data_IF_721891031971
#
_entry.id   IF_721891031971
#
_cell.length_a   1.000
_cell.length_b   1.000
_cell.length_c   1.000
_cell.angle_alpha   90.00
_cell.angle_beta   90.00
_cell.angle_gamma   90.00
#
_symmetry.space_group_name_H-M   'P 1'
#
loop_
_entity.id
_entity.type
_entity.pdbx_description
1 polymer ?
#
# COMPACT_ATOMS: atom_id res chain seq x y z
N UNK A 1 67.15 22.85 -25.63
CA UNK A 1 67.97 21.80 -24.64
C UNK A 1 66.63 21.04 -24.94
N UNK A 2 66.57 19.60 -25.36
CA UNK A 2 65.68 18.47 -25.00
C UNK A 2 65.47 18.02 -23.48
N UNK A 3 64.69 17.25 -22.84
CA UNK A 3 63.60 16.67 -23.03
C UNK A 3 62.72 15.97 -22.11
N UNK A 4 61.19 14.83 -22.47
CA UNK A 4 60.75 14.14 -22.04
C UNK A 4 60.42 14.23 -20.25
N UNK A 5 59.04 14.21 -19.93
CA UNK A 5 58.16 13.48 -20.61
C UNK A 5 57.57 12.70 -19.18
N UNK A 6 56.05 12.45 -19.00
CA UNK A 6 55.10 11.36 -18.04
C UNK A 6 53.80 11.67 -18.20
N UNK A 7 53.14 10.89 -18.76
CA UNK A 7 51.82 11.03 -18.63
C UNK A 7 50.96 10.07 -17.28
N UNK A 8 49.93 10.26 -17.12
CA UNK A 8 49.04 9.50 -16.07
C UNK A 8 48.06 9.93 -16.68
N UNK A 9 47.40 8.57 -17.70
CA UNK A 9 46.16 8.30 -17.26
C UNK A 9 45.50 7.57 -16.46
N UNK A 10 44.17 8.37 -15.82
CA UNK A 10 43.97 7.05 -15.30
C UNK A 10 41.88 7.41 -15.49
N UNK A 11 41.79 6.15 -16.13
CA UNK A 11 40.70 5.95 -16.52
C UNK A 11 39.88 5.02 -15.77
N UNK A 12 39.76 5.05 -15.07
CA UNK A 12 38.33 4.07 -14.30
C UNK A 12 36.37 4.61 -14.03
N UNK A 13 35.70 3.56 -14.70
CA UNK A 13 34.32 3.75 -14.90
C UNK A 13 34.06 3.27 -13.81
N UNK A 14 33.14 3.91 -12.70
CA UNK A 14 31.98 3.87 -11.97
C UNK A 14 30.82 4.19 -12.28
N UNK A 15 29.94 3.77 -12.32
CA UNK A 15 28.59 4.33 -13.16
C UNK A 15 27.60 4.92 -12.22
N UNK A 16 27.08 5.94 -12.54
CA UNK A 16 25.91 7.13 -11.66
C UNK A 16 24.86 5.67 -11.90
N UNK A 17 24.97 4.86 -10.98
CA UNK A 17 23.71 4.40 -10.74
C UNK A 17 22.92 5.32 -9.90
N UNK A 18 21.95 5.89 -10.20
CA UNK A 18 21.51 6.90 -9.42
C UNK A 18 20.18 5.86 -8.80
N UNK A 19 21.00 5.79 -7.23
CA UNK A 19 20.09 4.92 -6.04
C UNK A 19 18.61 6.09 -6.47
N UNK A 20 17.37 5.31 -6.87
CA UNK A 20 16.52 6.07 -6.48
C UNK A 20 16.16 5.80 -4.87
N UNK A 21 16.19 6.68 -4.19
CA UNK A 21 15.96 6.47 -2.63
C UNK A 21 14.55 6.51 -2.50
N UNK A 22 13.58 5.12 -2.64
CA UNK A 22 12.72 4.88 -1.92
C UNK A 22 13.01 4.85 -0.70
N UNK A 23 12.08 6.39 -0.55
CA UNK A 23 12.04 6.75 1.12
C UNK A 23 11.01 6.16 1.43
N UNK A 24 10.77 4.66 2.20
CA UNK A 24 10.37 3.94 2.99
C UNK A 24 10.48 4.87 4.15
N UNK A 25 8.92 5.69 4.42
CA UNK A 25 9.53 6.59 5.27
C UNK A 25 9.17 5.49 6.72
N UNK A 26 10.60 5.77 7.58
CA UNK A 26 10.90 4.66 8.72
C UNK A 26 10.70 5.55 9.75
N UNK A 27 9.16 5.26 10.40
CA UNK A 27 8.52 5.86 11.27
C UNK A 27 7.72 6.67 11.39
N UNK A 28 6.49 6.29 10.33
CA UNK A 28 5.66 6.77 10.13
C UNK A 28 4.41 6.91 11.66
N UNK A 29 4.28 5.62 12.05
CA UNK A 29 3.04 5.74 12.73
C UNK A 29 3.43 6.03 14.48
N UNK A 30 4.81 6.30 14.46
CA UNK A 30 5.36 7.02 15.98
C UNK A 30 4.21 7.98 16.45
N UNK A 31 4.22 8.74 15.52
CA UNK A 31 3.19 10.19 15.52
C UNK A 31 1.74 9.75 16.02
N UNK A 32 0.73 8.45 15.80
CA UNK A 32 0.04 8.27 16.62
C UNK A 32 0.02 6.54 17.41
N UNK A 33 1.57 6.16 17.60
CA UNK A 33 1.56 5.32 18.76
C UNK A 33 1.67 4.07 18.05
N UNK A 34 0.95 3.72 16.91
CA UNK A 34 1.23 2.55 15.93
C UNK A 34 2.15 2.44 15.06
N UNK A 35 1.82 1.18 14.57
CA UNK A 35 2.64 0.57 13.46
C UNK A 35 2.68 1.41 11.99
N UNK A 36 4.01 1.37 11.37
CA UNK A 36 3.84 2.02 10.41
C UNK A 36 3.20 1.31 8.90
N UNK A 37 2.22 1.87 8.40
CA UNK A 37 1.75 1.45 7.10
C UNK A 37 2.47 0.25 6.00
N UNK A 38 1.88 -0.77 5.55
CA UNK A 38 2.66 -1.85 5.02
C UNK A 38 3.55 -1.02 3.57
N UNK A 39 4.49 -1.22 3.49
CA UNK A 39 4.67 -0.50 2.22
C UNK A 39 4.38 -1.68 0.68
N UNK A 40 4.10 -0.97 0.14
CA UNK A 40 3.51 -1.62 -1.42
C UNK A 40 4.99 -2.07 -1.90
N UNK A 41 4.70 -3.05 -2.28
CA UNK A 41 5.85 -4.02 -3.32
C UNK A 41 5.13 -4.44 -4.77
N UNK A 42 6.13 -3.95 -5.81
CA UNK A 42 5.60 -4.49 -7.23
C UNK A 42 5.53 -6.14 -7.31
N UNK A 43 4.50 -6.70 -8.11
CA UNK A 43 4.05 -7.74 -7.86
C UNK A 43 4.11 -8.00 -9.47
N UNK A 44 5.33 -8.56 -10.23
CA UNK A 44 5.28 -8.02 -11.53
C UNK A 44 5.41 -9.67 -12.24
N UNK A 45 4.65 -10.46 -11.77
CA UNK A 45 4.60 -12.14 -12.06
C UNK A 45 3.74 -11.91 -13.11
N UNK A 46 3.36 -13.28 -13.93
CA UNK A 46 3.09 -14.06 -15.18
C UNK A 46 1.04 -14.18 -14.68
N UNK A 47 1.10 -14.92 -14.01
CA UNK A 47 0.38 -15.49 -13.31
C UNK A 47 -0.33 -14.73 -12.09
N UNK A 48 -2.10 -14.98 -11.88
CA UNK A 48 -2.67 -14.32 -10.48
C UNK A 48 -1.82 -14.12 -9.44
N UNK A 49 -2.15 -13.22 -8.14
CA UNK A 49 -1.90 -13.11 -7.30
C UNK A 49 -2.64 -14.26 -6.10
N UNK A 50 -1.46 -14.98 -5.29
CA UNK A 50 -2.02 -15.63 -4.45
C UNK A 50 -3.29 -14.67 -3.24
N UNK A 51 -3.90 -15.70 -2.87
CA UNK A 51 -4.79 -15.16 -1.43
C UNK A 51 -3.76 -14.27 -0.83
N UNK A 52 -2.20 -14.33 -0.40
CA UNK A 52 -1.74 -13.72 0.61
C UNK A 52 -1.02 -12.55 -0.06
N UNK A 53 -0.85 -12.14 -1.34
CA UNK A 53 -0.20 -11.54 -2.57
C UNK A 53 -1.25 -10.37 -2.60
N UNK A 54 -2.78 -11.25 -3.30
CA UNK A 54 -3.51 -10.09 -2.73
C UNK A 54 -3.95 -9.28 -1.25
N UNK A 55 -3.81 -10.31 -0.27
CA UNK A 55 -4.02 -9.56 0.92
C UNK A 55 -3.01 -8.46 1.07
N UNK A 56 -1.41 -8.78 0.67
CA UNK A 56 -0.42 -8.13 0.82
C UNK A 56 -0.90 -6.14 -0.39
N UNK A 57 -0.88 -6.62 -1.32
CA UNK A 57 -1.41 -5.70 -2.14
C UNK A 57 -2.79 -4.68 -2.07
N UNK A 58 -3.92 -5.56 -0.95
CA UNK A 58 -4.87 -4.75 -0.67
C UNK A 58 -4.68 -4.21 0.61
N UNK A 59 -3.51 -4.61 1.84
CA UNK A 59 -3.49 -3.89 2.37
C UNK A 59 -2.46 -2.74 2.40
N UNK A 60 -1.34 -2.52 1.50
CA UNK A 60 -0.44 -1.93 0.95
C UNK A 60 -1.08 -0.40 0.74
N UNK A 61 -1.95 -0.94 -0.15
CA UNK A 61 -3.15 0.46 -1.37
C UNK A 61 -3.94 1.16 -0.70
N UNK A 62 -4.43 0.26 0.74
CA UNK A 62 -5.75 0.69 1.96
C UNK A 62 -5.03 1.64 2.85
N UNK A 63 -3.37 1.32 3.56
CA UNK A 63 -2.75 1.73 4.05
C UNK A 63 -1.93 3.03 3.82
N UNK A 64 -2.82 4.36 4.80
CA UNK A 64 -2.11 5.08 4.79
C UNK A 64 -1.96 6.39 5.90
N UNK A 65 -0.50 6.76 5.75
CA UNK A 65 -0.51 8.06 6.49
C UNK A 65 -0.80 8.92 6.64
N UNK A 66 -1.98 9.77 6.61
CA UNK A 66 -2.33 11.69 5.43
C UNK A 66 -1.40 12.45 6.02
N UNK A 67 -0.97 13.49 5.22
CA UNK A 67 -0.58 15.17 5.86
C UNK A 67 -1.59 15.58 7.07
N UNK A 68 -2.75 15.55 6.84
CA UNK A 68 -4.03 15.90 7.40
C UNK A 68 -3.47 15.24 9.18
N UNK A 69 -2.85 14.35 9.70
CA UNK A 69 -2.63 13.55 10.97
C UNK A 69 -4.10 12.96 11.26
N UNK A 70 -3.90 11.72 10.14
CA UNK A 70 -4.98 10.88 10.35
C UNK A 70 -4.05 9.87 10.18
N UNK A 71 -3.90 8.53 10.57
CA UNK A 71 -3.08 7.17 10.44
C UNK A 71 -4.42 6.55 9.99
N UNK A 72 -4.68 5.78 8.40
CA UNK A 72 -5.59 5.11 8.52
C UNK A 72 -4.31 3.32 8.18
N UNK A 73 -5.04 1.96 8.97
CA UNK A 73 -4.73 0.71 8.88
C UNK A 73 -5.93 -0.16 8.52
N UNK A 74 -5.59 -1.44 8.08
CA UNK A 74 -6.30 -2.13 7.74
C UNK A 74 -5.98 -3.23 8.48
N UNK A 75 -6.76 -3.75 9.76
CA UNK A 75 -6.68 -4.83 10.76
C UNK A 75 -7.58 -5.98 10.26
N UNK A 76 -6.63 -7.37 10.31
CA UNK A 76 -7.88 -8.49 10.72
C UNK A 76 -8.03 -8.88 9.17
N UNK A 77 -7.31 -8.42 8.00
CA UNK A 77 -7.61 -8.90 6.54
C UNK A 77 -8.11 -10.05 6.32
N UNK A 78 -8.53 -10.48 6.25
CA UNK A 78 -9.06 -11.91 5.25
C UNK A 78 -9.25 -11.75 3.58
N UNK A 79 -8.59 -12.06 2.83
CA UNK A 79 -8.77 -11.93 1.42
C UNK A 79 -8.82 -13.15 0.39
N UNK A 80 -9.81 -13.89 0.09
CA UNK A 80 -9.71 -14.93 -1.10
C UNK A 80 -10.19 -14.46 -2.43
N UNK A 81 -9.45 -15.17 -3.64
CA UNK A 81 -9.26 -14.63 -4.84
C UNK A 81 -10.40 -16.00 -5.31
N UNK A 82 -11.38 -15.27 -6.68
CA UNK A 82 -12.34 -15.89 -7.48
C UNK A 82 -11.09 -16.04 -8.47
N UNK A 83 -12.15 -17.15 -9.47
CA UNK A 83 -11.40 -17.41 -10.90
C UNK A 83 -11.32 -16.45 -11.96
N UNK A 84 -10.61 -16.16 -12.74
CA UNK A 84 -11.24 -15.14 -14.07
C UNK A 84 -12.19 -14.64 -14.53
N UNK A 85 -12.67 -13.66 -14.57
CA UNK A 85 -13.42 -12.97 -15.12
C UNK A 85 -12.54 -11.58 -16.32
N UNK A 86 -13.65 -11.46 -17.81
CA UNK A 86 -12.65 -10.72 -18.24
C UNK A 86 -13.20 -9.36 -17.98
N UNK A 87 -12.39 -8.81 -18.52
CA UNK A 87 -12.05 -7.02 -18.34
C UNK A 87 -13.36 -6.11 -19.01
N UNK A 88 -14.03 -5.59 -17.94
CA UNK A 88 -14.91 -4.32 -18.39
C UNK A 88 -14.63 -3.37 -18.34
N UNK A 89 -14.73 -2.55 -19.28
CA UNK A 89 -14.01 -1.16 -19.45
C UNK A 89 -14.82 0.04 -18.96
N UNK A 90 -16.08 -0.33 -18.17
CA UNK A 90 -17.09 0.18 -16.82
C UNK A 90 -16.18 0.68 -16.28
N UNK A 91 -15.63 -0.16 -15.80
CA UNK A 91 -14.51 -0.74 -14.76
C UNK A 91 -13.58 0.65 -13.96
N UNK A 92 -12.66 0.52 -15.51
CA UNK A 92 -11.80 0.97 -15.46
C UNK A 92 -11.40 2.53 -14.92
N UNK A 93 -12.38 3.17 -15.67
CA UNK A 93 -11.87 4.99 -15.17
C UNK A 93 -11.78 5.21 -13.82
N UNK A 94 -13.27 4.12 -13.04
CA UNK A 94 -12.95 4.75 -11.60
C UNK A 94 -11.98 3.43 -10.79
N UNK A 95 -11.75 2.47 -10.93
CA UNK A 95 -11.28 1.50 -9.68
C UNK A 95 -9.82 0.95 -10.60
N UNK A 96 -9.48 1.10 -12.06
CA UNK A 96 -8.87 0.33 -12.33
C UNK A 96 -8.02 1.05 -13.50
N UNK A 97 -7.70 1.90 -13.15
CA UNK A 97 -7.05 3.40 -14.41
C UNK A 97 -6.14 2.83 -15.13
N UNK A 98 -5.42 2.44 -15.14
CA UNK A 98 -3.94 1.06 -15.84
C UNK A 98 -4.13 0.11 -16.07
N UNK A 99 -5.56 -0.34 -16.08
CA UNK A 99 -5.24 -2.08 -16.18
C UNK A 99 -5.45 -2.44 -17.62
N UNK A 100 -4.19 -3.51 -18.32
CA UNK A 100 -4.26 -3.93 -19.43
C UNK A 100 -5.24 -4.66 -19.75
N UNK A 101 -6.11 -4.02 -20.35
CA UNK A 101 -7.29 -4.38 -21.45
C UNK A 101 -7.10 -5.90 -21.92
N UNK A 102 -6.35 -6.37 -22.10
CA UNK A 102 -6.31 -7.39 -22.90
C UNK A 102 -6.09 -8.55 -21.77
N UNK A 103 -5.82 -8.51 -20.62
CA UNK A 103 -5.50 -9.11 -19.45
C UNK A 103 -7.32 -9.33 -19.08
N UNK A 104 -7.50 -10.67 -18.29
CA UNK A 104 -8.32 -11.15 -17.44
C UNK A 104 -8.45 -10.26 -15.66
N UNK A 105 -9.43 -10.24 -15.22
CA UNK A 105 -9.34 -9.47 -13.93
C UNK A 105 -9.43 -10.75 -12.56
N UNK A 106 -9.72 -10.31 -11.82
CA UNK A 106 -9.31 -11.97 -10.64
C UNK A 106 -10.64 -10.99 -9.36
N UNK A 107 -12.25 -11.56 -9.21
CA UNK A 107 -12.35 -10.64 -8.29
C UNK A 107 -11.76 -11.18 -6.62
N UNK A 108 -11.81 -10.67 -5.99
CA UNK A 108 -11.79 -10.95 -4.39
C UNK A 108 -12.53 -10.62 -3.18
N UNK A 109 -13.17 -11.06 -2.64
CA UNK A 109 -13.80 -10.84 -1.28
C UNK A 109 -13.13 -11.60 0.10
N UNK A 110 -13.46 -11.17 1.30
CA UNK A 110 -13.03 -10.93 2.03
C UNK A 110 -13.66 -9.85 3.40
N UNK A 111 -12.86 -9.76 4.62
CA UNK A 111 -13.16 -8.90 5.41
C UNK A 111 -12.18 -8.09 5.94
N UNK A 112 -11.91 -7.07 6.92
CA UNK A 112 -11.21 -6.43 7.37
C UNK A 112 -11.77 -5.60 8.48
N UNK A 113 -10.99 -4.93 9.64
CA UNK A 113 -11.55 -3.65 10.06
C UNK A 113 -10.63 -2.55 9.83
N UNK A 114 -11.07 -1.40 9.83
CA UNK A 114 -10.73 -0.62 9.38
C UNK A 114 -9.94 0.28 10.76
N UNK A 115 -8.89 0.78 10.97
CA UNK A 115 -8.60 1.17 12.00
C UNK A 115 -8.00 2.83 11.89
N UNK A 116 -8.49 3.90 12.16
CA UNK A 116 -8.51 5.47 11.72
C UNK A 116 -7.89 6.22 13.04
N UNK A 117 -6.99 6.63 13.02
CA UNK A 117 -5.88 7.36 14.28
C UNK A 117 -5.75 8.43 13.85
N UNK A 118 -5.96 9.39 14.73
CA UNK A 118 -5.33 10.75 14.67
C UNK A 118 -4.22 11.20 15.47
N UNK A 119 -3.25 11.82 15.41
CA UNK A 119 -2.04 12.01 15.95
C UNK A 119 -2.24 12.14 17.33
N UNK A 120 -1.37 11.37 18.39
CA UNK A 120 -1.36 11.44 19.80
C UNK A 120 -1.30 12.93 20.69
N UNK A 121 -0.71 13.67 20.03
CA UNK A 121 -0.64 15.20 19.93
C UNK A 121 -2.18 15.65 20.11
N UNK A 122 -2.77 15.60 18.85
CA UNK A 122 -4.09 16.11 18.54
C UNK A 122 -5.43 15.30 19.38
N UNK A 123 -5.10 13.95 19.88
CA UNK A 123 -6.04 13.64 20.74
C UNK A 123 -5.36 13.79 22.27
N UNK A 124 -4.49 14.34 22.63
CA UNK A 124 -3.81 14.74 23.88
C UNK A 124 -4.57 15.86 24.31
N UNK A 125 -5.08 16.94 23.38
CA UNK A 125 -5.93 17.97 23.55
C UNK A 125 -7.31 17.60 24.39
N UNK A 126 -7.71 16.55 23.59
CA UNK A 126 -9.11 16.79 24.70
C UNK A 126 -9.34 14.87 25.04
N UNK A 127 -8.24 14.12 24.87
CA UNK A 127 -8.76 13.05 25.47
C UNK A 127 -7.48 12.19 25.81
N UNK A 128 -7.54 10.83 25.92
CA UNK A 128 -6.29 9.94 26.07
C UNK A 128 -5.58 9.55 24.41
N UNK A 129 -4.35 9.90 24.39
CA UNK A 129 -3.65 10.06 23.30
C UNK A 129 -3.28 8.08 23.01
N UNK A 130 -3.59 7.73 24.35
CA UNK A 130 -3.39 5.99 23.73
C UNK A 130 -4.82 5.08 23.56
N UNK A 131 -5.71 5.97 23.73
CA UNK A 131 -7.10 5.96 22.72
C UNK A 131 -7.36 6.88 22.00
N UNK A 132 -6.72 7.01 20.60
CA UNK A 132 -6.93 7.64 19.70
C UNK A 132 -7.30 7.40 18.46
N UNK A 133 -7.85 6.30 18.55
CA UNK A 133 -8.16 5.38 17.09
C UNK A 133 -9.94 5.08 17.12
N UNK A 134 -10.19 5.11 16.04
CA UNK A 134 -11.41 4.36 15.45
C UNK A 134 -11.59 3.30 14.59
N UNK A 135 -12.24 2.14 14.87
CA UNK A 135 -11.98 1.35 14.63
C UNK A 135 -13.31 0.65 13.62
N UNK A 136 -13.83 0.55 12.57
CA UNK A 136 -15.12 -0.16 11.68
C UNK A 136 -14.65 -1.66 11.24
N UNK A 137 -15.55 -2.66 11.23
CA UNK A 137 -15.40 -3.40 10.34
C UNK A 137 -16.00 -3.67 9.43
N UNK A 138 -15.59 -4.49 8.69
CA UNK A 138 -16.06 -4.56 6.90
C UNK A 138 -16.13 -6.11 7.15
N UNK A 139 -17.42 -6.73 7.54
CA UNK A 139 -17.31 -8.11 7.37
C UNK A 139 -17.71 -8.59 6.36
N UNK A 140 -17.97 -7.81 5.11
CA UNK A 140 -18.04 -8.15 3.79
C UNK A 140 -17.70 -7.48 2.39
N UNK A 141 -16.42 -6.87 2.33
CA UNK A 141 -16.00 -6.66 1.33
C UNK A 141 -15.69 -7.32 0.14
N UNK A 142 -16.00 -6.79 -1.32
CA UNK A 142 -15.77 -7.28 -2.37
C UNK A 142 -14.68 -6.27 -3.26
N UNK A 143 -13.70 -6.66 -4.46
CA UNK A 143 -13.03 -6.15 -4.61
C UNK A 143 -12.36 -6.88 -6.11
N UNK A 144 -11.34 -6.09 -6.46
CA UNK A 144 -10.99 -6.79 -8.03
C UNK A 144 -9.14 -7.15 -7.34
N UNK A 145 -8.56 -8.27 -8.60
CA UNK A 145 -7.22 -7.92 -8.61
C UNK A 145 -7.03 -7.71 -10.50
N UNK A 146 -6.55 -6.65 -10.81
CA UNK A 146 -6.02 -6.58 -12.25
C UNK A 146 -4.34 -6.31 -12.51
N UNK A 147 -4.18 -7.17 -13.45
CA UNK A 147 -2.76 -6.72 -14.28
C UNK A 147 -3.23 -5.07 -14.83
N UNK A 148 -1.96 -4.40 -14.86
CA UNK A 148 -1.79 -3.10 -15.25
C UNK A 148 -1.08 -3.03 -16.80
N UNK A 149 -1.04 -2.34 -17.51
CA UNK A 149 -0.08 -2.46 -18.90
C UNK A 149 1.30 -2.24 -18.89
N UNK A 150 1.78 -2.10 -17.42
CA UNK A 150 3.16 -2.59 -17.39
C UNK A 150 3.40 -4.11 -16.53
N UNK A 151 2.63 -4.43 -16.62
CA UNK A 151 2.49 -6.17 -16.05
C UNK A 151 2.97 -5.75 -14.29
N UNK A 152 2.48 -4.85 -14.05
CA UNK A 152 1.96 -4.75 -12.30
C UNK A 152 0.72 -5.82 -11.82
N UNK A 153 0.93 -5.81 -11.05
CA UNK A 153 -0.90 -6.49 -10.01
C UNK A 153 -0.76 -5.61 -9.01
N UNK A 154 -2.26 -5.25 -8.57
CA UNK A 154 -3.13 -4.11 -8.21
C UNK A 154 -4.23 -4.97 -7.77
N UNK A 155 -4.58 -4.77 -6.20
CA UNK A 155 -5.35 -5.64 -5.83
C UNK A 155 -6.04 -4.66 -5.15
N UNK A 156 -7.67 -4.72 -4.96
CA UNK A 156 -8.42 -3.26 -4.01
C UNK A 156 -9.58 -4.12 -3.86
N UNK A 157 -10.25 -4.08 -2.44
CA UNK A 157 -11.63 -4.01 -1.97
C UNK A 157 -11.68 -3.20 -1.08
N UNK A 158 -13.22 -3.00 -1.49
CA UNK A 158 -14.04 -2.27 -0.31
C UNK A 158 -15.52 -2.68 0.51
N UNK A 159 -15.96 -2.19 1.09
CA UNK A 159 -17.28 -2.40 1.91
C UNK A 159 -17.88 -1.95 2.35
N UNK A 160 -19.17 -1.98 2.95
CA UNK A 160 -19.77 -1.28 4.02
C UNK A 160 -19.32 -1.47 5.03
N UNK A 161 -19.00 -0.56 6.06
CA UNK A 161 -18.20 -0.57 7.45
C UNK A 161 -19.23 -0.70 8.64
N UNK A 162 -19.01 -0.97 9.52
CA UNK A 162 -20.27 -1.09 10.48
C UNK A 162 -20.14 0.39 11.53
N UNK A 163 -20.55 0.89 11.96
CA UNK A 163 -20.57 1.98 13.03
C UNK A 163 -19.13 1.69 13.67
N UNK A 164 -18.35 2.90 13.75
CA UNK A 164 -17.07 3.20 14.27
C UNK A 164 -17.06 3.00 16.09
N UNK A 165 -16.13 1.95 16.59
CA UNK A 165 -15.77 2.04 17.87
C UNK A 165 -14.79 3.12 17.95
N UNK A 166 -15.08 3.60 19.35
CA UNK A 166 -14.39 5.16 18.90
C UNK A 166 -13.73 4.71 20.42
N UNK A 167 -12.20 5.11 20.59
CA UNK A 167 -11.23 5.25 21.69
C UNK A 167 -10.85 3.63 22.26
N UNK A 168 -10.25 3.51 20.86
CA UNK A 168 -9.76 2.23 20.56
C UNK A 168 -8.22 1.87 21.03
N UNK A 169 -7.18 1.54 21.22
CA UNK A 169 -6.00 1.12 21.32
C UNK A 169 -4.99 1.32 20.03
N UNK A 170 -4.12 2.24 19.45
CA UNK A 170 -3.56 2.05 17.97
C UNK A 170 -2.98 0.84 17.91
N UNK A 171 -3.07 0.27 16.55
CA UNK A 171 -2.56 -0.70 16.34
C UNK A 171 -1.15 -1.11 16.07
N UNK A 172 -0.69 -2.02 16.69
CA UNK A 172 0.97 -2.16 17.07
C UNK A 172 1.57 -3.24 16.22
#
# INVERSE_FOLDING_TARGET
MRAFGGYAICAFLVGCGAVSSASAAEGSGLAWGARDPTPCVALTQSEPPTAEQAAALVRCTGEIASDGGELTLMENLRVEVGGPVPYVAMYDKYVMQDADARSDTYPIRGSFTWSVCKTRHDAAIYGNPDLNCAESDVAAAQGLCWKTSFADWRCRMTGASAAARQGTPPPR
#
